data_IF_845848394503
#
_entry.id   IF_845848394503
#
_cell.length_a   1.000
_cell.length_b   1.000
_cell.length_c   1.000
_cell.angle_alpha   90.00
_cell.angle_beta   90.00
_cell.angle_gamma   90.00
#
_symmetry.space_group_name_H-M   'P 1'
#
loop_
_entity.id
_entity.type
_entity.pdbx_description
1 polymer ?
#
# COMPACT_ATOMS: atom_id res chain seq x y z
N UNK A 1 -8.39 -6.49 18.25
CA UNK A 1 -7.81 -6.65 16.91
C UNK A 1 -6.54 -7.75 16.90
N UNK A 2 -6.31 -8.46 15.75
CA UNK A 2 -4.89 -9.49 15.72
C UNK A 2 -3.96 -9.19 14.58
N UNK A 3 -2.72 -8.98 15.24
CA UNK A 3 -1.82 -8.70 14.32
C UNK A 3 -1.06 -9.87 14.43
N UNK A 4 -1.10 -10.56 12.80
CA UNK A 4 -0.20 -11.62 11.90
C UNK A 4 1.06 -11.15 11.50
N UNK A 5 1.62 -11.64 11.69
CA UNK A 5 3.16 -11.12 11.36
C UNK A 5 3.66 -12.61 10.62
N UNK A 6 3.94 -12.39 8.95
CA UNK A 6 4.65 -13.14 8.47
C UNK A 6 6.00 -13.21 8.21
N UNK A 7 6.58 -13.55 8.58
CA UNK A 7 8.11 -13.90 8.81
C UNK A 7 8.79 -15.39 8.21
N UNK A 8 10.05 -15.35 8.09
CA UNK A 8 10.81 -16.49 8.04
C UNK A 8 11.62 -16.26 9.13
N UNK A 9 11.73 -17.49 9.95
CA UNK A 9 13.34 -17.42 11.06
C UNK A 9 14.35 -17.38 10.30
N UNK A 10 15.03 -16.50 11.06
CA UNK A 10 16.35 -16.31 10.47
C UNK A 10 17.21 -18.25 10.54
N UNK A 11 17.85 -18.24 9.45
CA UNK A 11 18.54 -19.37 9.56
C UNK A 11 19.86 -19.82 10.66
N UNK A 12 20.40 -18.39 11.23
CA UNK A 12 20.73 -18.06 12.49
C UNK A 12 20.49 -17.07 13.12
N UNK A 13 20.18 -17.45 14.12
CA UNK A 13 19.99 -16.06 15.06
C UNK A 13 21.20 -16.02 15.60
N UNK A 14 21.52 -14.56 15.25
CA UNK A 14 22.60 -13.93 15.84
C UNK A 14 22.07 -13.84 17.50
N UNK A 15 23.14 -14.28 18.36
CA UNK A 15 22.55 -14.17 19.59
C UNK A 15 22.22 -12.86 20.16
N UNK A 16 20.90 -12.61 20.44
CA UNK A 16 20.83 -11.14 21.36
C UNK A 16 20.41 -10.40 19.96
N UNK A 17 20.11 -10.28 18.81
CA UNK A 17 19.44 -9.15 17.83
C UNK A 17 18.46 -9.98 17.71
N UNK A 18 17.31 -9.42 17.85
CA UNK A 18 15.68 -9.56 17.41
C UNK A 18 15.56 -8.82 15.94
N UNK A 19 15.12 -9.30 15.09
CA UNK A 19 14.58 -8.97 13.82
C UNK A 19 13.67 -8.28 14.10
N UNK A 20 13.42 -7.05 13.20
CA UNK A 20 12.29 -6.64 12.43
C UNK A 20 10.72 -7.06 13.24
N UNK A 21 10.74 -8.09 12.50
CA UNK A 21 9.25 -8.96 12.95
C UNK A 21 9.57 -9.39 14.57
N UNK A 22 10.31 -9.75 15.13
CA UNK A 22 10.60 -9.93 16.48
C UNK A 22 10.16 -8.40 16.95
N UNK A 23 10.67 -7.67 16.86
CA UNK A 23 10.68 -6.31 17.13
C UNK A 23 9.22 -6.01 17.15
N UNK A 24 8.87 -5.53 16.74
CA UNK A 24 7.10 -5.22 16.15
C UNK A 24 6.34 -6.29 16.40
N UNK A 25 6.63 -7.94 16.77
CA UNK A 25 6.09 -8.59 17.95
C UNK A 25 5.80 -7.90 19.28
N UNK A 26 7.35 -7.57 20.04
CA UNK A 26 7.18 -7.16 20.92
C UNK A 26 6.46 -5.46 21.58
N UNK A 27 6.67 -4.55 20.35
CA UNK A 27 5.94 -3.37 20.47
C UNK A 27 4.20 -3.82 20.19
N UNK A 28 3.68 -4.75 19.71
CA UNK A 28 2.15 -5.17 19.72
C UNK A 28 1.76 -5.95 21.11
N UNK A 29 3.02 -6.58 21.51
CA UNK A 29 2.13 -6.96 22.66
C UNK A 29 2.66 -5.47 24.13
N UNK A 30 3.68 -5.21 23.86
CA UNK A 30 3.37 -3.43 24.23
C UNK A 30 2.05 -3.12 24.91
N UNK A 31 1.78 -2.57 23.58
CA UNK A 31 0.45 -2.06 23.12
C UNK A 31 -0.78 -2.79 23.32
N UNK A 32 -0.42 -4.12 24.22
CA UNK A 32 -1.93 -5.15 24.17
C UNK A 32 -2.55 -5.42 23.30
N UNK A 33 -1.97 -5.66 21.84
CA UNK A 33 -2.20 -6.48 20.79
C UNK A 33 -2.14 -7.63 20.62
N UNK A 34 -3.10 -8.46 20.63
CA UNK A 34 -2.67 -10.16 20.24
C UNK A 34 -1.84 -10.62 18.97
N UNK A 35 -0.82 -10.86 19.25
CA UNK A 35 0.39 -11.18 18.25
C UNK A 35 0.95 -12.21 18.07
N UNK A 36 0.30 -12.83 16.51
CA UNK A 36 1.15 -13.84 15.89
C UNK A 36 2.14 -13.56 14.69
N UNK A 37 3.32 -14.42 15.27
CA UNK A 37 4.76 -14.88 14.30
C UNK A 37 3.91 -16.02 13.60
N UNK A 38 4.01 -15.69 11.93
CA UNK A 38 3.92 -16.76 11.32
C UNK A 38 5.20 -17.05 10.65
N UNK A 39 5.88 -18.41 10.94
CA UNK A 39 6.60 -19.26 9.67
C UNK A 39 6.28 -19.07 8.72
N UNK A 40 6.50 -18.24 7.29
CA UNK A 40 5.77 -18.66 6.18
C UNK A 40 5.98 -20.40 5.16
N UNK A 41 6.75 -21.06 6.06
CA UNK A 41 7.68 -22.05 5.65
C UNK A 41 6.45 -23.56 6.19
N UNK A 42 5.61 -23.72 5.50
CA UNK A 42 4.26 -24.79 5.74
C UNK A 42 3.21 -24.03 6.37
N UNK A 43 3.40 -22.38 6.34
CA UNK A 43 1.93 -21.87 6.50
C UNK A 43 0.90 -22.21 5.42
N UNK A 44 -0.54 -22.15 6.27
CA UNK A 44 -1.12 -22.33 5.01
C UNK A 44 -2.88 -21.68 5.66
N UNK A 45 -3.66 -21.50 4.98
CA UNK A 45 -4.99 -20.92 5.74
C UNK A 45 -6.36 -22.14 4.98
N UNK A 46 -6.92 -21.95 6.23
CA UNK A 46 -8.31 -23.28 6.06
C UNK A 46 -9.41 -22.68 7.02
N UNK A 47 -10.65 -22.76 6.20
CA UNK A 47 -11.84 -22.34 6.99
C UNK A 47 -11.90 -21.36 7.82
N UNK A 48 -11.21 -19.93 7.65
CA UNK A 48 -11.11 -18.71 8.14
C UNK A 48 -9.93 -18.78 9.08
N UNK A 49 -9.21 -19.79 8.61
CA UNK A 49 -7.81 -20.29 9.96
C UNK A 49 -6.79 -20.01 9.68
N UNK A 50 -5.28 -19.23 10.04
CA UNK A 50 -4.12 -19.98 10.00
C UNK A 50 -3.54 -20.53 10.36
N UNK A 51 -2.86 -22.14 9.74
CA UNK A 51 -1.64 -22.76 10.22
C UNK A 51 -0.97 -23.47 10.01
N UNK A 52 -0.41 -23.97 10.76
CA UNK A 52 1.08 -23.91 10.14
C UNK A 52 1.44 -25.83 10.41
N UNK A 53 2.29 -26.51 9.64
CA UNK A 53 2.17 -27.79 9.57
C UNK A 53 2.51 -28.47 10.73
N UNK A 54 2.68 -27.53 12.29
CA UNK A 54 3.34 -28.31 13.33
C UNK A 54 2.05 -27.87 14.22
N UNK A 55 1.23 -27.04 13.65
CA UNK A 55 -0.36 -26.49 14.98
C UNK A 55 -1.15 -26.92 14.06
N UNK A 56 -2.26 -27.99 13.94
CA UNK A 56 -3.76 -28.45 13.69
C UNK A 56 -4.54 -27.52 14.11
N UNK A 57 -4.38 -26.75 15.01
CA UNK A 57 -5.30 -25.60 15.39
C UNK A 57 -5.37 -24.45 14.94
N UNK A 58 -4.49 -24.17 14.65
CA UNK A 58 -4.51 -22.72 13.81
C UNK A 58 -4.94 -21.45 15.06
N UNK A 59 -5.48 -20.28 14.61
CA UNK A 59 -5.76 -19.13 15.02
C UNK A 59 -6.49 -18.82 14.02
N UNK A 60 -7.83 -18.25 14.68
CA UNK A 60 -8.99 -17.22 13.90
C UNK A 60 -8.51 -16.12 13.17
N UNK A 61 -9.08 -15.58 12.03
CA UNK A 61 -8.51 -14.72 11.34
C UNK A 61 -10.28 -14.01 10.33
N UNK A 62 -10.42 -12.88 10.42
CA UNK A 62 -11.11 -12.20 9.90
C UNK A 62 -10.94 -10.77 9.62
N UNK A 63 -12.04 -10.10 8.31
CA UNK A 63 -11.59 -8.95 7.90
C UNK A 63 -11.74 -7.21 9.14
N UNK A 64 -12.76 -8.14 9.75
CA UNK A 64 -12.63 -6.96 11.09
C UNK A 64 -12.29 -6.58 12.04
N UNK A 65 -11.30 -7.99 12.25
CA UNK A 65 -10.20 -8.04 13.49
C UNK A 65 -9.22 -8.29 13.43
N UNK A 66 -8.85 -8.52 12.08
CA UNK A 66 -6.94 -8.91 11.58
C UNK A 66 -6.18 -7.93 10.78
N UNK A 67 -5.08 -7.54 11.05
CA UNK A 67 -3.88 -7.03 10.34
C UNK A 67 -3.05 -8.00 9.96
N UNK A 68 -2.75 -8.44 8.60
CA UNK A 68 -1.29 -9.12 8.30
C UNK A 68 -0.20 -7.80 7.87
N UNK A 69 0.54 -8.48 8.30
CA UNK A 69 2.12 -7.71 8.04
C UNK A 69 3.14 -8.58 7.73
N UNK A 70 3.35 -8.19 6.21
CA UNK A 70 5.14 -9.13 5.56
C UNK A 70 6.14 -8.78 5.73
N UNK A 71 7.20 -9.12 6.58
CA UNK A 71 8.22 -8.45 7.47
C UNK A 71 9.26 -9.95 6.96
N UNK A 72 9.34 -10.53 5.52
CA UNK A 72 10.32 -11.21 5.33
C UNK A 72 10.47 -10.92 3.83
N UNK A 73 11.48 -11.54 3.06
CA UNK A 73 11.93 -12.35 1.67
C UNK A 73 10.70 -12.98 0.87
N UNK A 74 9.15 -12.06 0.98
CA UNK A 74 8.17 -13.17 0.71
C UNK A 74 8.58 -13.58 -0.68
N UNK A 75 8.87 -12.84 -1.87
CA UNK A 75 8.89 -13.18 -3.12
C UNK A 75 10.16 -14.35 -3.22
N UNK A 76 10.76 -14.97 -2.07
CA UNK A 76 11.18 -15.83 -2.61
C UNK A 76 10.68 -17.28 -2.96
N UNK A 77 9.55 -17.30 -2.54
CA UNK A 77 8.75 -18.65 -2.61
C UNK A 77 7.41 -18.44 -3.00
N UNK A 78 7.05 -19.03 -4.35
CA UNK A 78 5.48 -18.47 -5.08
C UNK A 78 4.36 -18.72 -3.39
N UNK A 79 4.68 -20.08 -3.03
CA UNK A 79 3.70 -20.44 -1.91
C UNK A 79 3.65 -18.92 -0.55
N UNK A 80 5.36 -18.33 -0.28
CA UNK A 80 4.59 -17.37 0.76
C UNK A 80 3.71 -16.73 -0.24
N UNK A 81 4.42 -15.50 -1.64
CA UNK A 81 2.90 -14.93 -2.08
C UNK A 81 1.59 -15.72 -2.19
N UNK A 82 1.47 -16.74 -2.64
CA UNK A 82 0.27 -17.45 -2.45
C UNK A 82 -0.06 -17.33 -0.81
N UNK A 83 0.19 -17.21 0.50
CA UNK A 83 -0.32 -17.17 1.81
C UNK A 83 -0.73 -15.55 1.61
N UNK A 84 -0.01 -14.84 1.04
CA UNK A 84 -0.38 -13.33 1.13
C UNK A 84 -1.94 -13.55 0.59
N UNK A 85 -1.62 -14.21 -0.83
CA UNK A 85 -3.11 -13.50 -1.82
C UNK A 85 -4.31 -14.09 -0.91
N UNK A 86 -4.29 -15.08 -0.15
CA UNK A 86 -5.34 -15.59 1.03
C UNK A 86 -5.37 -14.87 1.85
N UNK A 87 -4.79 -14.17 2.49
CA UNK A 87 -5.39 -13.06 3.59
C UNK A 87 -5.94 -11.77 2.53
N UNK A 88 -5.64 -11.43 1.48
CA UNK A 88 -6.09 -10.63 0.43
C UNK A 88 -7.23 -11.25 0.08
N UNK A 89 -7.85 -12.35 -0.42
CA UNK A 89 -8.79 -13.26 -0.71
C UNK A 89 -9.92 -13.10 0.50
N UNK A 90 -9.59 -13.06 1.58
CA UNK A 90 -10.56 -12.98 2.72
C UNK A 90 -10.65 -12.28 3.34
N UNK A 91 -10.24 -11.14 2.13
CA UNK A 91 -10.35 -8.99 2.98
C UNK A 91 -9.82 -9.17 4.20
N UNK A 92 -9.05 -9.69 4.30
CA UNK A 92 -7.81 -9.32 5.51
C UNK A 92 -6.85 -8.31 5.06
N UNK A 93 -6.93 -7.02 5.44
CA UNK A 93 -5.86 -5.72 5.59
C UNK A 93 -4.42 -6.57 5.39
N UNK A 94 -3.63 -6.41 4.53
CA UNK A 94 -2.18 -6.75 4.54
C UNK A 94 -1.21 -5.43 4.14
N UNK A 95 -0.35 -5.00 5.16
CA UNK A 95 0.86 -4.78 4.94
C UNK A 95 2.11 -5.47 4.46
N UNK A 96 2.85 -5.10 3.25
CA UNK A 96 2.23 -4.57 1.90
C UNK A 96 1.62 -5.49 1.09
N UNK A 97 0.48 -5.04 0.39
CA UNK A 97 0.04 -6.02 -0.26
C UNK A 97 1.12 -7.07 -1.35
N UNK A 98 0.45 -8.20 -1.96
CA UNK A 98 0.75 -8.99 -3.16
C UNK A 98 1.46 -7.96 -3.72
N UNK A 99 0.54 -7.12 -4.18
CA UNK A 99 0.95 -6.55 -5.61
C UNK A 99 2.43 -5.32 -5.20
N UNK A 100 1.97 -4.40 -4.26
CA UNK A 100 3.66 -4.00 -3.57
C UNK A 100 4.71 -4.26 -3.37
N UNK A 101 4.59 -5.77 -3.39
CA UNK A 101 5.04 -6.89 -2.77
C UNK A 101 6.31 -7.29 -4.10
N UNK A 102 5.51 -7.41 -4.73
CA UNK A 102 6.14 -8.19 -6.48
C UNK A 102 6.61 -7.18 -7.17
N UNK A 103 6.14 -6.00 -7.09
CA UNK A 103 6.76 -4.65 -7.78
C UNK A 103 8.12 -4.59 -6.90
N UNK A 104 7.77 -4.40 -6.12
CA UNK A 104 9.35 -3.70 -5.53
C UNK A 104 10.23 -4.91 -4.98
N UNK A 105 10.26 -6.14 -4.91
CA UNK A 105 11.15 -7.33 -5.56
C UNK A 105 11.43 -7.22 -7.19
N UNK A 106 11.12 -6.90 -8.08
CA UNK A 106 10.96 -6.49 -9.31
C UNK A 106 11.76 -5.45 -9.92
N UNK A 107 13.30 -4.93 -9.98
CA UNK A 107 13.92 -3.77 -9.98
C UNK A 107 13.53 -2.94 -11.16
N UNK A 108 13.28 -3.92 -12.32
CA UNK A 108 12.52 -3.28 -13.71
C UNK A 108 11.22 -2.80 -13.61
N UNK A 109 9.93 -3.58 -13.22
CA UNK A 109 8.71 -3.37 -12.72
C UNK A 109 8.51 -2.21 -11.72
N UNK A 110 9.76 -1.88 -10.78
CA UNK A 110 9.72 -0.79 -9.93
C UNK A 110 10.21 0.60 -11.09
N UNK A 111 10.84 0.23 -11.60
CA UNK A 111 11.41 1.59 -12.77
C UNK A 111 10.33 1.57 -13.55
N UNK A 112 9.67 0.84 -14.26
CA UNK A 112 8.32 1.00 -15.06
C UNK A 112 7.57 2.16 -14.27
N UNK A 113 6.72 1.25 -13.18
CA UNK A 113 5.92 2.21 -12.23
C UNK A 113 6.26 3.55 -11.93
N UNK A 114 7.55 3.71 -11.42
CA UNK A 114 8.20 4.91 -10.63
C UNK A 114 8.14 5.98 -11.92
N UNK A 115 8.46 5.62 -12.92
CA UNK A 115 8.45 6.00 -14.81
C UNK A 115 6.72 6.74 -15.00
N UNK A 116 6.00 6.05 -14.65
CA UNK A 116 4.85 6.15 -15.39
C UNK A 116 4.06 6.77 -14.27
N UNK A 117 4.98 6.79 -13.49
CA UNK A 117 4.08 8.05 -12.23
C UNK A 117 5.29 9.30 -11.71
N UNK A 118 6.22 9.60 -13.04
CA UNK A 118 6.90 10.61 -12.86
C UNK A 118 7.47 11.35 -12.04
N UNK A 119 8.10 10.36 -11.60
CA UNK A 119 9.22 9.90 -10.19
C UNK A 119 10.62 9.59 -11.06
N UNK A 120 11.25 10.63 -10.62
CA UNK A 120 12.57 10.46 -11.32
C UNK A 120 13.70 9.41 -10.88
N UNK A 121 14.70 9.12 -11.56
CA UNK A 121 15.39 7.86 -11.48
C UNK A 121 16.53 7.77 -12.82
N UNK A 122 17.71 6.92 -12.50
CA UNK A 122 18.99 6.94 -12.89
C UNK A 122 18.23 6.46 -14.02
N UNK A 123 18.44 6.21 -15.44
CA UNK A 123 18.72 5.99 -16.53
C UNK A 123 18.56 4.66 -16.35
N UNK A 124 17.45 3.62 -17.09
CA UNK A 124 17.49 1.97 -16.81
C UNK A 124 17.15 1.33 -17.95
N UNK A 125 17.71 0.24 -18.45
CA UNK A 125 17.55 -0.74 -19.63
C UNK A 125 17.05 -2.10 -19.24
N UNK A 126 15.96 -2.57 -19.36
CA UNK A 126 16.01 -4.10 -19.33
C UNK A 126 17.14 -4.90 -20.65
N UNK A 127 17.92 -5.83 -20.26
CA UNK A 127 19.13 -6.22 -21.01
C UNK A 127 18.19 -7.54 -20.88
N UNK A 128 17.82 -8.42 -22.10
CA UNK A 128 17.48 -9.81 -22.29
C UNK A 128 18.55 -10.41 -23.44
N UNK A 129 19.16 -11.51 -23.26
CA UNK A 129 19.85 -12.24 -24.18
C UNK A 129 18.80 -12.94 -25.14
N UNK A 130 18.99 -13.19 -26.26
CA UNK A 130 18.27 -13.73 -27.63
C UNK A 130 19.09 -15.07 -27.80
N UNK A 131 18.66 -16.05 -28.60
CA UNK A 131 19.42 -17.07 -29.17
C UNK A 131 20.52 -17.37 -29.94
N UNK A 132 20.24 -15.90 -30.92
CA UNK A 132 21.50 -15.78 -32.08
C UNK A 132 22.77 -15.34 -31.04
N UNK A 133 24.19 -16.07 -31.08
CA UNK A 133 25.25 -15.40 -31.04
C UNK A 133 25.84 -14.53 -31.83
N UNK A 134 25.24 -14.09 -32.95
CA UNK A 134 25.61 -13.00 -33.27
C UNK A 134 25.24 -11.79 -33.31
N UNK A 135 24.46 -11.64 -32.57
CA UNK A 135 23.91 -10.56 -31.70
C UNK A 135 24.43 -10.08 -30.45
N UNK A 136 25.41 -9.29 -30.45
CA UNK A 136 26.09 -8.50 -28.88
C UNK A 136 25.12 -7.61 -28.18
N UNK A 137 24.01 -8.34 -27.58
CA UNK A 137 23.23 -8.37 -27.12
C UNK A 137 23.22 -7.14 -25.65
N UNK A 138 25.01 -7.06 -25.04
CA UNK A 138 25.57 -6.22 -23.75
C UNK A 138 26.05 -4.58 -24.79
N UNK A 139 26.16 -4.98 -25.96
CA UNK A 139 26.43 -3.74 -26.40
C UNK A 139 25.40 -2.83 -26.99
N UNK A 140 24.08 -3.53 -27.17
CA UNK A 140 22.93 -3.06 -27.79
C UNK A 140 22.35 -2.03 -26.55
N UNK A 141 21.93 -2.99 -25.86
CA UNK A 141 21.85 -2.25 -24.43
C UNK A 141 22.54 -1.36 -23.78
N UNK A 142 23.59 -1.44 -23.85
CA UNK A 142 24.60 -0.01 -23.51
C UNK A 142 23.98 1.10 -24.22
N UNK A 143 24.17 0.85 -25.49
CA UNK A 143 23.36 1.76 -26.72
C UNK A 143 22.08 2.59 -26.64
N UNK A 144 21.10 1.67 -25.90
CA UNK A 144 20.34 2.29 -25.79
C UNK A 144 20.47 2.56 -24.36
N UNK A 145 21.03 2.91 -23.33
CA UNK A 145 21.01 3.32 -22.20
C UNK A 145 21.44 4.89 -22.37
N UNK A 146 22.00 5.13 -23.35
CA UNK A 146 22.52 7.05 -23.75
C UNK A 146 23.40 7.22 -22.39
N UNK A 147 24.79 6.36 -21.84
CA UNK A 147 25.51 6.81 -20.90
C UNK A 147 26.55 6.33 -21.26
N UNK A 148 27.65 6.98 -20.08
CA UNK A 148 29.02 6.50 -20.62
C UNK A 148 29.47 5.72 -18.97
N UNK A 149 30.67 4.70 -19.58
CA UNK A 149 31.28 4.43 -18.03
C UNK A 149 31.57 4.82 -17.47
N UNK A 150 31.78 4.83 -15.93
CA UNK A 150 31.21 2.78 -15.68
C UNK A 150 29.65 3.33 -15.31
N UNK A 151 28.52 2.34 -15.23
CA UNK A 151 27.35 1.56 -15.26
C UNK A 151 27.45 0.43 -14.18
N UNK A 152 25.76 0.41 -14.10
CA UNK A 152 25.46 -0.48 -13.11
C UNK A 152 24.85 -1.53 -13.67
N UNK A 153 25.16 -2.51 -13.45
CA UNK A 153 24.47 -4.27 -13.99
C UNK A 153 24.10 -4.98 -12.37
N UNK A 154 22.72 -4.69 -12.84
CA UNK A 154 21.95 -5.88 -11.50
C UNK A 154 21.15 -6.87 -12.12
N UNK A 155 20.67 -7.98 -11.55
CA UNK A 155 19.95 -8.99 -11.71
C UNK A 155 18.38 -8.23 -11.28
N UNK A 156 17.49 -8.88 -11.91
CA UNK A 156 15.98 -8.22 -11.53
C UNK A 156 15.60 -8.29 -10.11
N UNK A 157 15.72 -9.69 -9.51
CA UNK A 157 15.77 -10.07 -8.20
C UNK A 157 17.29 -10.08 -7.36
N UNK A 158 16.92 -9.95 -6.26
CA UNK A 158 18.34 -10.00 -5.30
C UNK A 158 18.05 -9.01 -3.95
N UNK A 159 18.19 -8.86 -3.39
CA UNK A 159 18.26 -8.09 -1.92
C UNK A 159 19.56 -7.85 -1.13
N UNK A 160 19.96 -7.16 -0.58
CA UNK A 160 20.93 -6.43 0.36
C UNK A 160 22.35 -6.27 -0.64
N UNK A 161 21.97 -5.76 -2.02
CA UNK A 161 22.88 -5.70 -2.73
C UNK A 161 23.87 -7.09 -3.49
N UNK A 162 23.35 -7.49 -3.11
CA UNK A 162 23.56 -9.17 -4.03
C UNK A 162 23.25 -9.21 -5.32
N UNK A 163 24.21 -9.20 -6.31
CA UNK A 163 23.80 -9.02 -7.88
C UNK A 163 23.86 -7.93 -8.69
N UNK A 164 24.56 -7.00 -7.44
CA UNK A 164 24.75 -5.39 -7.81
C UNK A 164 25.99 -5.74 -8.45
N UNK A 165 26.75 -5.28 -10.01
CA UNK A 165 28.04 -4.52 -9.68
C UNK A 165 27.97 -3.27 -10.97
N UNK A 166 29.35 -2.98 -10.41
CA UNK A 166 30.07 -1.81 -11.38
C UNK A 166 30.76 -2.35 -12.72
N UNK A 167 30.26 -1.59 -13.34
CA UNK A 167 31.30 -2.42 -14.92
C UNK A 167 31.85 -0.96 -15.76
N UNK A 168 32.86 -0.86 -15.78
CA UNK A 168 33.93 -0.06 -16.23
C UNK A 168 33.97 0.15 -17.71
N UNK A 169 33.38 -1.04 -18.26
CA UNK A 169 33.69 -1.38 -20.10
C UNK A 169 32.88 -1.96 -20.23
N UNK A 170 32.70 -1.56 -21.93
CA UNK A 170 32.03 -2.64 -22.83
C UNK A 170 32.62 -4.12 -22.95
N UNK A 171 33.97 -4.27 -22.63
CA UNK A 171 34.73 -5.43 -22.53
C UNK A 171 34.25 -6.83 -21.06
N UNK A 172 34.22 -5.73 -20.25
CA UNK A 172 33.80 -5.94 -18.75
C UNK A 172 32.46 -6.31 -18.93
N UNK A 173 31.24 -5.65 -19.25
CA UNK A 173 30.22 -6.08 -19.57
C UNK A 173 29.61 -7.07 -20.39
N UNK A 174 30.41 -7.27 -21.43
CA UNK A 174 30.53 -8.57 -22.18
C UNK A 174 31.04 -10.13 -21.37
N UNK A 175 31.99 -9.74 -21.01
CA UNK A 175 32.33 -11.27 -20.06
C UNK A 175 31.68 -11.62 -18.86
N UNK A 176 30.96 -10.38 -18.19
CA UNK A 176 30.18 -10.73 -16.94
C UNK A 176 28.90 -11.19 -17.56
N UNK A 177 28.09 -10.51 -18.60
CA UNK A 177 26.77 -11.42 -19.30
C UNK A 177 26.89 -12.45 -19.51
N UNK A 178 27.84 -12.91 -20.20
CA UNK A 178 28.23 -14.18 -20.88
C UNK A 178 28.28 -15.28 -19.69
N UNK A 179 28.99 -15.32 -18.86
CA UNK A 179 29.32 -15.99 -17.55
C UNK A 179 28.08 -16.23 -16.80
N UNK A 180 27.35 -14.73 -16.62
CA UNK A 180 25.94 -14.76 -15.43
C UNK A 180 24.45 -15.99 -16.79
N UNK A 181 24.71 -15.65 -18.19
CA UNK A 181 24.09 -15.99 -18.93
C UNK A 181 24.51 -17.84 -18.88
N UNK A 182 25.66 -18.77 -18.84
CA UNK A 182 25.97 -20.08 -18.75
C UNK A 182 25.66 -20.25 -17.34
N UNK A 183 25.56 -19.46 -16.30
CA UNK A 183 24.99 -20.04 -14.96
C UNK A 183 23.66 -20.48 -15.15
N UNK A 184 22.71 -19.06 -15.79
CA UNK A 184 21.47 -19.73 -15.82
C UNK A 184 20.90 -18.62 -17.17
N UNK A 185 20.55 -19.33 -17.78
CA UNK A 185 20.29 -18.79 -19.30
C UNK A 185 18.94 -18.20 -19.30
N UNK A 186 17.83 -18.51 -17.72
CA UNK A 186 17.06 -17.62 -18.20
C UNK A 186 17.18 -15.89 -16.86
N UNK A 187 18.16 -16.16 -16.37
CA UNK A 187 18.43 -14.35 -15.89
C UNK A 187 18.19 -13.89 -16.55
N UNK A 188 17.26 -12.55 -15.96
CA UNK A 188 17.30 -11.39 -16.71
C UNK A 188 18.31 -10.06 -16.23
N UNK A 189 18.45 -9.85 -17.05
CA UNK A 189 19.97 -8.29 -16.36
C UNK A 189 19.52 -7.24 -16.50
N UNK A 190 19.25 -5.71 -16.01
CA UNK A 190 19.69 -4.96 -15.94
C UNK A 190 20.65 -3.66 -15.74
N UNK A 191 20.64 -3.19 -16.71
CA UNK A 191 21.86 -1.88 -17.18
C UNK A 191 21.23 -0.68 -16.17
N UNK A 192 21.84 -0.30 -15.70
CA UNK A 192 21.26 1.42 -14.91
C UNK A 192 22.89 2.67 -15.02
N UNK A 193 22.51 3.45 -15.36
CA UNK A 193 23.34 4.65 -15.33
C UNK A 193 24.28 4.75 -13.83
N UNK A 194 25.55 4.83 -13.41
CA UNK A 194 26.10 4.93 -12.41
C UNK A 194 26.02 6.55 -11.98
N UNK A 195 25.16 6.97 -10.79
CA UNK A 195 24.88 7.75 -10.12
C UNK A 195 26.47 7.76 -9.13
N UNK A 196 27.91 8.88 -9.53
CA UNK A 196 28.47 8.90 -8.49
C UNK A 196 27.92 9.36 -7.05
N UNK A 197 28.25 9.01 -5.77
CA UNK A 197 27.81 9.61 -4.83
C UNK A 197 28.42 9.49 -3.47
N UNK A 198 28.78 10.00 -2.55
CA UNK A 198 29.64 9.87 -1.61
C UNK A 198 28.51 8.71 -0.21
N UNK A 199 27.39 9.01 -0.60
CA UNK A 199 26.12 8.49 0.47
C UNK A 199 24.70 8.78 -0.81
N UNK A 200 23.60 7.54 -0.15
CA UNK A 200 22.26 7.51 -0.56
C UNK A 200 21.46 7.52 0.66
N UNK A 201 20.69 7.83 1.06
CA UNK A 201 19.15 8.86 1.84
C UNK A 201 18.00 6.94 1.91
N UNK A 202 18.44 6.75 2.98
CA UNK A 202 17.05 5.73 2.89
C UNK A 202 15.54 6.55 3.80
N UNK A 203 14.35 6.74 3.52
CA UNK A 203 13.61 7.18 3.84
C UNK A 203 12.70 6.12 4.10
N UNK A 204 12.04 6.11 5.31
CA UNK A 204 10.95 5.65 5.49
C UNK A 204 9.73 5.95 5.54
N UNK A 205 8.67 5.21 5.38
CA UNK A 205 7.28 5.88 4.73
C UNK A 205 6.15 4.86 5.19
N UNK A 206 5.34 5.52 6.00
CA UNK A 206 4.49 4.99 6.51
C UNK A 206 2.90 5.71 5.94
N UNK A 207 2.44 4.96 5.05
CA UNK A 207 1.42 5.36 4.34
C UNK A 207 1.73 7.35 3.59
N UNK A 208 0.95 8.25 3.76
CA UNK A 208 1.36 9.17 3.59
C UNK A 208 2.52 10.08 4.28
N UNK A 209 2.71 9.11 5.51
CA UNK A 209 3.79 10.13 6.40
C UNK A 209 5.23 9.27 6.03
N UNK A 210 6.47 10.58 6.48
CA UNK A 210 8.04 9.97 6.19
C UNK A 210 7.91 9.47 7.97
N UNK A 211 8.31 8.15 8.64
CA UNK A 211 8.74 8.13 10.09
C UNK A 211 9.82 7.87 10.33
N UNK A 212 10.86 7.84 9.53
CA UNK A 212 12.30 8.11 9.74
C UNK A 212 13.33 8.42 8.29
N UNK A 213 14.63 8.80 8.45
CA UNK A 213 15.46 9.40 7.34
C UNK A 213 16.88 8.94 7.77
N UNK A 214 17.52 8.30 7.00
CA UNK A 214 19.27 8.40 7.59
C UNK A 214 19.89 8.42 6.34
N UNK A 215 20.79 9.08 6.55
CA UNK A 215 22.31 8.83 5.19
C UNK A 215 23.17 7.57 5.39
N UNK A 216 23.20 6.96 4.41
CA UNK A 216 24.14 5.73 4.27
C UNK A 216 25.80 6.24 3.81
N UNK A 217 26.33 6.32 4.52
CA UNK A 217 27.70 6.18 3.59
C UNK A 217 28.35 5.02 2.60
N UNK A 218 29.02 5.73 1.79
CA UNK A 218 29.98 4.57 0.71
C UNK A 218 30.52 4.21 1.40
N UNK A 219 31.35 3.42 1.69
CA UNK A 219 32.43 2.84 2.15
C UNK A 219 33.91 3.19 1.26
N UNK A 220 35.04 3.75 1.66
CA UNK A 220 36.09 3.89 0.99
C UNK A 220 36.75 2.69 -0.40
N UNK A 221 36.20 1.79 -0.31
CA UNK A 221 36.54 0.73 -1.28
C UNK A 221 34.88 -0.36 -1.58
N UNK A 222 33.94 0.57 -1.93
CA UNK A 222 33.10 0.20 -2.25
C UNK A 222 32.08 1.07 -3.05
N UNK A 223 31.31 1.10 -4.15
CA UNK A 223 30.41 1.97 -4.30
C UNK A 223 28.82 1.86 -4.03
N UNK A 224 28.64 0.82 -3.11
CA UNK A 224 27.28 0.27 -2.25
C UNK A 224 27.56 1.17 -1.08
N UNK A 225 26.13 1.48 -0.24
CA UNK A 225 25.75 2.17 0.20
C UNK A 225 24.96 1.48 1.58
N UNK A 226 25.36 0.33 1.42
CA UNK A 226 24.19 -0.81 2.18
C UNK A 226 24.95 -0.98 3.92
N UNK A 227 23.63 -0.76 4.76
CA UNK A 227 24.29 -1.14 6.02
C UNK A 227 24.54 -2.11 6.81
N UNK A 228 24.06 -3.28 5.54
CA UNK A 228 24.46 -4.79 5.90
C UNK A 228 26.14 -5.42 5.40
N UNK A 229 26.12 -4.60 5.14
CA UNK A 229 28.03 -4.82 4.21
C UNK A 229 28.76 -3.59 5.22
N UNK A 230 28.21 -2.84 6.22
CA UNK A 230 29.20 -2.26 7.20
C UNK A 230 28.87 -0.36 6.95
N UNK A 231 28.45 -0.14 6.11
CA UNK A 231 28.33 1.03 5.70
C UNK A 231 27.61 2.54 7.12
N UNK A 232 28.71 3.12 7.60
CA UNK A 232 28.42 4.24 8.74
C UNK A 232 26.87 4.82 8.14
N UNK A 233 26.30 4.95 9.18
CA UNK A 233 24.56 5.99 9.11
C UNK A 233 24.81 7.11 9.68
N UNK A 234 24.06 8.43 9.37
CA UNK A 234 23.77 9.54 10.34
C UNK A 234 22.13 9.81 9.51
N UNK A 235 22.47 10.83 10.87
CA UNK A 235 21.10 11.89 10.76
C UNK A 235 20.51 12.51 9.16
N UNK A 236 19.81 12.29 9.04
CA UNK A 236 19.78 13.27 7.75
C UNK A 236 17.72 13.73 7.43
N UNK A 237 18.04 14.98 7.03
CA UNK A 237 17.04 16.11 7.11
C UNK A 237 17.27 16.42 5.56
N UNK A 238 15.45 15.95 5.11
CA UNK A 238 14.69 15.77 4.10
C UNK A 238 14.56 17.34 3.42
N UNK A 239 15.15 17.84 2.36
CA UNK A 239 14.21 18.76 1.77
C UNK A 239 12.94 18.66 1.19
N UNK A 240 12.10 19.71 1.11
CA UNK A 240 10.93 19.85 0.77
C UNK A 240 10.72 18.68 -0.70
N UNK A 241 11.38 18.79 -1.52
CA UNK A 241 11.70 17.89 -2.70
C UNK A 241 11.93 16.70 -2.33
N UNK A 242 12.44 16.34 -1.74
CA UNK A 242 13.46 15.03 -1.08
C UNK A 242 11.79 13.80 -0.48
N UNK A 243 11.46 15.12 0.11
CA UNK A 243 9.87 14.59 1.29
C UNK A 243 9.24 14.13 -0.12
N UNK A 244 8.22 14.81 -0.78
CA UNK A 244 7.62 14.96 -2.33
C UNK A 244 8.00 13.82 -3.24
N UNK A 245 9.23 13.43 -3.41
CA UNK A 245 9.84 12.27 -4.47
C UNK A 245 9.54 11.15 -3.67
N UNK A 246 10.05 10.55 -2.57
CA UNK A 246 10.20 9.85 -1.70
C UNK A 246 8.57 9.37 -1.32
N UNK A 247 7.54 10.27 -1.19
CA UNK A 247 5.88 10.50 -0.66
C UNK A 247 5.40 9.54 -1.53
N UNK A 248 5.72 10.19 -3.27
CA UNK A 248 5.58 9.72 -4.25
C UNK A 248 5.56 8.09 -5.01
N UNK A 249 7.26 8.16 -4.65
CA UNK A 249 7.62 6.62 -4.90
C UNK A 249 7.01 5.74 -4.19
N UNK A 250 7.19 5.89 -3.00
CA UNK A 250 6.20 4.71 -1.86
C UNK A 250 4.71 4.79 -2.61
N UNK A 251 4.09 5.43 -2.81
CA UNK A 251 2.58 5.65 -3.43
C UNK A 251 2.05 5.52 -4.58
N UNK A 252 3.52 5.06 -6.16
CA UNK A 252 3.41 4.75 -7.03
C UNK A 252 3.62 3.12 -6.58
N UNK A 253 4.03 2.63 -6.16
CA UNK A 253 4.01 0.87 -5.50
C UNK A 253 2.83 0.44 -5.30
N UNK A 254 2.14 1.70 -4.64
CA UNK A 254 1.07 1.06 -3.68
C UNK A 254 1.45 0.67 -2.32
N UNK A 255 2.52 1.53 -1.57
CA UNK A 255 3.31 0.72 -0.82
C UNK A 255 2.76 1.54 0.61
N UNK A 256 2.21 0.70 1.69
CA UNK A 256 1.85 1.44 2.85
C UNK A 256 3.03 1.46 3.74
N UNK A 257 4.23 0.66 4.05
CA UNK A 257 5.31 0.22 4.77
C UNK A 257 6.48 0.48 4.16
N UNK A 258 7.07 1.34 3.76
CA UNK A 258 8.36 0.98 2.95
C UNK A 258 9.71 1.87 3.04
N UNK A 259 10.48 1.21 2.49
CA UNK A 259 11.79 1.83 2.18
C UNK A 259 12.10 2.46 0.84
N UNK A 260 12.06 3.94 0.87
CA UNK A 260 12.51 4.51 -0.23
C UNK A 260 13.84 4.65 0.02
N UNK A 261 14.88 4.56 -1.14
CA UNK A 261 16.23 4.99 -1.03
C UNK A 261 16.45 6.17 -2.61
N UNK A 262 17.22 6.82 -2.33
CA UNK A 262 17.41 7.60 -3.53
C UNK A 262 19.39 8.06 -3.18
N UNK A 263 19.39 8.52 -4.39
CA UNK A 263 20.79 9.56 -4.49
C UNK A 263 20.21 10.88 -4.20
N UNK A 264 21.22 11.88 -3.64
CA UNK A 264 20.80 13.13 -3.57
C UNK A 264 21.61 13.90 -5.01
N UNK A 265 20.53 14.69 -6.09
CA UNK A 265 21.47 15.20 -7.12
C UNK A 265 21.17 16.30 -7.27
N UNK A 266 21.87 16.83 -6.60
CA UNK A 266 21.50 18.51 -6.66
C UNK A 266 19.73 18.38 -5.99
N UNK A 267 19.53 19.61 -6.89
CA UNK A 267 17.69 19.69 -6.87
C UNK A 267 16.64 18.66 -7.30
N UNK A 268 17.50 17.36 -7.95
CA UNK A 268 16.71 16.73 -8.95
C UNK A 268 16.74 14.82 -8.35
N UNK A 269 16.83 14.82 -6.94
CA UNK A 269 17.18 13.55 -5.91
C UNK A 269 16.27 12.31 -7.27
N UNK A 270 17.22 11.28 -6.75
CA UNK A 270 16.84 10.40 -8.17
C UNK A 270 16.66 8.70 -7.15
N UNK A 271 15.60 8.01 -7.63
CA UNK A 271 15.05 6.97 -6.58
C UNK A 271 16.04 5.77 -7.10
N UNK A 272 16.82 4.87 -6.40
CA UNK A 272 17.03 3.77 -7.12
C UNK A 272 16.87 2.69 -6.41
N UNK A 273 15.62 2.56 -5.48
CA UNK A 273 15.17 1.39 -5.18
C UNK A 273 13.97 1.76 -4.11
N UNK A 274 12.70 1.04 -4.28
CA UNK A 274 11.65 0.75 -2.59
C UNK A 274 11.51 -0.39 -2.16
N UNK A 275 11.48 -0.12 -1.17
CA UNK A 275 11.37 -1.59 -0.27
C UNK A 275 10.51 -1.84 0.63
N UNK A 276 9.49 -2.98 0.02
CA UNK A 276 8.33 -3.14 0.39
C UNK A 276 8.33 -3.91 2.34
N UNK A 277 9.80 -4.39 2.61
CA UNK A 277 10.15 -4.78 3.76
C UNK A 277 11.48 -4.61 4.46
N UNK A 278 11.30 -3.29 4.25
CA UNK A 278 12.71 -2.83 4.86
C UNK A 278 12.88 -2.40 6.17
N UNK A 279 14.20 -3.39 6.31
CA UNK A 279 14.92 -3.22 8.14
C UNK A 279 14.46 -2.33 9.02
N UNK A 280 14.45 -2.06 9.99
CA UNK A 280 14.30 -0.89 10.64
C UNK A 280 15.78 -0.49 11.56
N UNK A 281 16.51 -1.33 11.72
CA UNK A 281 17.22 -1.32 12.76
C UNK A 281 18.46 0.04 12.49
N UNK A 282 18.69 0.05 11.01
CA UNK A 282 19.91 1.31 10.66
C UNK A 282 19.05 2.56 10.90
N UNK A 283 17.90 2.83 11.03
CA UNK A 283 17.15 4.14 10.89
C UNK A 283 16.82 4.01 12.77
N UNK A 284 16.85 2.97 13.38
CA UNK A 284 16.45 3.46 14.81
C UNK A 284 17.70 3.64 15.46
N UNK A 285 18.52 2.88 15.10
CA UNK A 285 19.80 3.17 15.59
C UNK A 285 20.54 4.48 15.83
N UNK A 286 20.11 5.12 14.57
CA UNK A 286 20.53 5.81 14.00
C UNK A 286 19.73 7.53 14.54
N UNK A 287 18.35 7.37 14.55
CA UNK A 287 17.85 8.45 14.63
C UNK A 287 17.05 8.20 16.06
N UNK A 288 17.36 7.24 16.73
CA UNK A 288 16.44 6.61 18.21
C UNK A 288 15.11 6.69 18.00
N UNK A 289 14.62 6.32 17.43
CA UNK A 289 13.23 6.91 16.49
C UNK A 289 12.89 5.53 16.59
N UNK A 290 11.88 4.62 17.40
CA UNK A 290 10.65 3.36 17.54
C UNK A 290 10.24 3.47 16.38
N UNK A 291 10.80 3.09 14.97
CA UNK A 291 10.03 2.77 14.22
C UNK A 291 8.71 1.55 14.43
N UNK A 292 9.02 0.71 14.91
CA UNK A 292 7.96 -0.63 15.39
C UNK A 292 6.86 0.05 15.60
N UNK A 293 7.32 0.69 17.16
CA UNK A 293 6.24 1.75 18.34
C UNK A 293 5.00 2.29 16.96
N UNK A 294 5.60 3.03 16.41
CA UNK A 294 5.02 4.10 15.28
C UNK A 294 3.80 3.52 14.31
N UNK A 295 4.69 2.14 13.64
CA UNK A 295 4.06 1.22 13.18
C UNK A 295 2.88 0.43 13.75
N UNK A 296 2.97 -0.17 14.96
CA UNK A 296 2.33 -0.50 15.56
C UNK A 296 0.86 0.54 16.24
N UNK A 297 1.28 1.58 16.27
CA UNK A 297 0.22 2.79 16.25
C UNK A 297 -0.73 2.89 15.27
N UNK A 298 -0.04 2.93 14.32
CA UNK A 298 -0.59 3.50 13.24
C UNK A 298 -1.91 1.70 12.54
N UNK A 299 -1.25 0.79 13.16
CA UNK A 299 -2.32 -0.11 12.84
C UNK A 299 -3.48 -0.63 14.05
N UNK A 300 -3.07 -0.30 14.86
CA UNK A 300 -4.04 -0.18 16.21
C UNK A 300 -5.17 0.60 15.95
N UNK A 301 -4.73 1.96 15.02
CA UNK A 301 -5.94 2.38 14.87
C UNK A 301 -6.50 1.92 13.36
N UNK A 302 -7.91 1.43 13.85
CA UNK A 302 -8.43 0.51 12.85
C UNK A 302 -9.39 1.44 11.09
N UNK A 303 -9.32 2.81 11.19
CA UNK A 303 -9.29 3.67 10.07
C UNK A 303 -8.20 3.94 9.13
N UNK A 304 -6.89 3.49 9.75
CA UNK A 304 -6.19 3.58 8.56
C UNK A 304 -5.96 2.85 8.15
N UNK A 305 -6.08 1.38 8.14
CA UNK A 305 -5.56 0.34 7.42
C UNK A 305 -7.42 -0.40 6.23
N UNK A 306 -7.33 -0.15 5.45
CA UNK A 306 -8.12 -0.53 4.18
C UNK A 306 -7.82 -1.65 4.26
N UNK A 307 -8.91 -2.91 3.84
CA UNK A 307 -8.56 -3.82 3.25
C UNK A 307 -8.28 -3.97 1.63
N UNK A 308 -8.33 -4.95 0.68
CA UNK A 308 -7.40 -4.81 -0.59
C UNK A 308 -9.39 -4.22 -1.21
N UNK A 309 -9.27 -3.37 -2.28
CA UNK A 309 -9.85 -2.69 -3.07
C UNK A 309 -11.88 -3.63 -3.48
N UNK A 310 -12.29 -3.49 -3.30
CA UNK A 310 -13.58 -4.19 -3.65
C UNK A 310 -13.94 -3.65 -4.81
N UNK A 311 -14.46 -4.26 -5.85
CA UNK A 311 -15.18 -3.88 -6.72
C UNK A 311 -16.86 -4.13 -6.23
N UNK A 312 -18.03 -2.94 -6.33
CA UNK A 312 -19.01 -2.57 -6.54
C UNK A 312 -19.54 -2.88 -7.86
N UNK A 313 -20.63 -2.74 -7.82
CA UNK A 313 -21.59 -2.60 -9.07
C UNK A 313 -21.94 -0.91 -9.28
N UNK A 314 -22.37 -0.69 -10.50
CA UNK A 314 -22.73 0.45 -10.28
C UNK A 314 -24.06 0.93 -9.30
N UNK A 315 -24.98 0.12 -8.80
CA UNK A 315 -25.83 -0.63 -7.99
C UNK A 315 -25.66 -1.42 -6.51
N UNK A 316 -26.14 -0.77 -5.77
CA UNK A 316 -25.82 -2.08 -4.57
C UNK A 316 -27.62 -1.89 -3.88
N UNK A 317 -27.09 -2.53 -2.77
CA UNK A 317 -28.37 -2.63 -1.85
C UNK A 317 -27.38 -2.67 0.09
N UNK A 318 -28.24 -1.73 0.32
CA UNK A 318 -27.70 -0.96 2.07
C UNK A 318 -29.11 -1.15 2.50
N UNK A 319 -28.40 -1.98 4.09
CA UNK A 319 -29.58 -1.86 4.75
C UNK A 319 -29.79 -0.91 5.97
N UNK A 320 -30.56 -0.04 6.21
CA UNK A 320 -30.41 1.13 7.42
C UNK A 320 -31.45 0.27 8.23
N UNK A 321 -30.97 -0.08 9.43
CA UNK A 321 -31.46 -0.87 10.74
C UNK A 321 -32.72 0.12 10.79
N UNK A 322 -33.00 1.25 11.23
CA UNK A 322 -33.96 2.63 11.66
C UNK A 322 -35.18 1.58 10.44
N UNK A 323 -34.74 1.68 9.10
CA UNK A 323 -36.29 1.02 7.88
C UNK A 323 -36.43 -0.52 8.32
N UNK A 324 -35.44 -1.27 8.84
CA UNK A 324 -35.85 -2.36 8.64
C UNK A 324 -35.78 -2.79 7.06
N UNK A 325 -35.34 -2.57 6.80
CA UNK A 325 -35.38 -3.00 5.15
C UNK A 325 -34.53 -2.48 3.73
N UNK A 326 -33.93 -3.53 3.18
CA UNK A 326 -32.91 -2.89 1.93
C UNK A 326 -33.21 -2.19 1.19
N UNK A 327 -32.33 -1.10 0.87
CA UNK A 327 -32.85 -0.06 0.07
C UNK A 327 -31.85 -0.02 -0.97
N UNK A 328 -32.25 0.73 -2.14
CA UNK A 328 -31.83 0.41 -3.69
C UNK A 328 -30.77 2.08 -3.69
N UNK A 329 -29.71 1.62 -3.86
CA UNK A 329 -28.73 2.21 -3.96
C UNK A 329 -27.95 3.05 -5.19
N UNK A 330 -27.24 4.09 -5.74
CA UNK A 330 -26.90 4.06 -7.07
C UNK A 330 -25.28 4.34 -6.17
N UNK A 331 -24.30 3.93 -6.73
CA UNK A 331 -23.35 4.30 -6.57
C UNK A 331 -22.53 5.36 -7.48
N UNK A 332 -22.59 6.67 -6.34
CA UNK A 332 -22.55 7.69 -7.77
C UNK A 332 -21.24 8.47 -7.29
N UNK A 333 -20.50 8.40 -8.31
CA UNK A 333 -18.85 8.80 -8.49
C UNK A 333 -19.03 10.38 -8.69
N UNK A 334 -20.23 11.10 -8.63
CA UNK A 334 -19.90 12.37 -9.05
C UNK A 334 -20.70 13.44 -7.95
N UNK A 335 -21.24 12.42 -6.75
CA UNK A 335 -21.79 13.08 -5.27
C UNK A 335 -20.74 13.10 -4.57
N UNK A 336 -19.58 14.30 -4.76
CA UNK A 336 -18.60 14.70 -4.06
C UNK A 336 -18.89 15.33 -2.30
N UNK A 337 -20.28 15.32 -2.09
CA UNK A 337 -20.74 15.57 -0.94
C UNK A 337 -19.90 14.31 -0.05
N UNK A 338 -19.37 14.88 1.60
CA UNK A 338 -19.61 14.15 2.42
C UNK A 338 -20.53 12.73 2.82
N UNK A 339 -22.06 13.67 2.94
CA UNK A 339 -23.13 12.68 2.88
C UNK A 339 -23.72 11.94 2.02
N UNK A 340 -24.64 11.12 2.16
CA UNK A 340 -25.15 10.21 1.17
C UNK A 340 -26.72 11.35 1.08
N UNK A 341 -27.03 11.01 -0.09
CA UNK A 341 -28.80 11.69 -0.25
C UNK A 341 -29.67 10.51 -0.58
N UNK A 342 -30.65 10.72 0.72
CA UNK A 342 -31.49 9.81 1.29
C UNK A 342 -32.90 10.23 0.39
N UNK A 343 -33.62 9.21 -0.55
CA UNK A 343 -34.90 9.52 -0.61
C UNK A 343 -35.70 9.86 0.44
N UNK A 344 -36.71 11.04 0.20
CA UNK A 344 -37.99 11.10 1.58
C UNK A 344 -38.73 12.10 1.41
N UNK A 345 -39.66 11.95 1.75
CA UNK A 345 -41.08 12.91 1.74
C UNK A 345 -41.68 13.56 2.71
N UNK A 346 -42.19 14.73 2.30
CA UNK A 346 -43.16 15.34 3.23
C UNK A 346 -41.79 15.74 4.67
N UNK A 347 -40.92 16.58 4.10
CA UNK A 347 -39.78 16.84 4.90
C UNK A 347 -40.35 17.83 5.81
N UNK A 348 -40.25 18.09 6.93
CA UNK A 348 -39.99 19.05 7.70
C UNK A 348 -39.15 19.49 8.67
N UNK A 349 -38.37 20.74 8.83
CA UNK A 349 -37.74 21.05 9.34
C UNK A 349 -38.10 21.68 10.83
N UNK A 350 -38.22 21.65 12.10
CA UNK A 350 -38.58 21.85 12.89
C UNK A 350 -38.53 23.21 13.62
N UNK A 351 -38.86 24.43 13.70
CA UNK A 351 -39.06 26.26 13.89
C UNK A 351 -38.05 26.07 14.62
N UNK A 352 -37.21 25.41 15.36
CA UNK A 352 -36.44 25.45 16.07
C UNK A 352 -35.01 25.02 15.49
N UNK A 353 -35.04 24.87 14.23
CA UNK A 353 -33.99 23.97 13.04
C UNK A 353 -33.07 22.30 13.58
N UNK A 354 -33.67 22.27 15.06
CA UNK A 354 -33.02 21.16 15.45
C UNK A 354 -32.96 19.85 15.34
N UNK A 355 -34.62 19.12 14.65
CA UNK A 355 -34.98 18.01 14.23
C UNK A 355 -35.53 18.56 12.88
N UNK A 356 -35.73 17.09 12.31
CA UNK A 356 -36.44 16.91 11.01
C UNK A 356 -37.44 15.86 11.33
N UNK A 357 -38.76 15.80 10.40
CA UNK A 357 -39.50 15.17 10.02
C UNK A 357 -39.71 14.74 8.41
N UNK A 358 -39.41 13.27 8.40
CA UNK A 358 -39.75 12.86 6.99
C UNK A 358 -40.82 11.88 7.16
N UNK A 359 -41.40 11.29 6.08
CA UNK A 359 -41.54 9.87 5.50
C UNK A 359 -41.09 9.45 4.24
N UNK A 360 -40.70 8.35 4.55
CA UNK A 360 -40.39 6.99 4.29
C UNK A 360 -41.17 5.73 3.79
N UNK A 361 -41.67 5.72 2.51
CA UNK A 361 -42.69 4.86 2.54
C UNK A 361 -44.00 4.49 2.80
N UNK A 362 -44.12 5.48 3.42
CA UNK A 362 -45.69 6.05 4.27
C UNK A 362 -45.45 6.37 5.45
N UNK A 363 -44.53 5.42 6.34
CA UNK A 363 -44.20 5.76 7.42
C UNK A 363 -43.44 6.99 8.12
N UNK A 364 -43.79 8.29 8.90
CA UNK A 364 -42.94 9.18 9.31
C UNK A 364 -41.80 8.72 11.15
N UNK A 365 -41.00 9.27 10.07
CA UNK A 365 -39.75 9.20 10.89
C UNK A 365 -39.45 10.71 11.94
N UNK A 366 -38.03 10.59 12.64
CA UNK A 366 -37.74 11.77 12.87
C UNK A 366 -36.32 12.04 13.59
N UNK A 367 -35.38 12.74 13.39
CA UNK A 367 -34.20 12.97 13.72
C UNK A 367 -33.77 13.78 14.77
N UNK A 368 -32.50 14.00 15.12
CA UNK A 368 -31.75 15.05 15.06
C UNK A 368 -31.20 15.64 13.82
N UNK A 369 -30.93 17.33 13.81
CA UNK A 369 -30.46 17.51 12.19
C UNK A 369 -28.89 17.83 12.81
N UNK A 370 -27.75 17.50 12.22
CA UNK A 370 -26.38 17.42 11.86
C UNK A 370 -26.18 18.98 11.54
N UNK A 371 -26.98 19.27 10.28
CA UNK A 371 -26.11 20.64 9.70
C UNK A 371 -27.41 20.54 8.99
N UNK A 372 -27.78 21.99 8.40
CA UNK A 372 -28.63 22.51 7.15
C UNK A 372 -27.49 22.46 6.13
N UNK A 373 -27.51 21.89 5.01
CA UNK A 373 -27.15 22.51 3.58
C UNK A 373 -27.69 22.85 2.80
N UNK A 374 -27.12 24.03 2.60
CA UNK A 374 -27.95 24.89 0.94
C UNK A 374 -27.15 24.32 0.14
N UNK A 375 -28.12 24.13 -0.79
CA UNK A 375 -27.95 23.74 -1.58
C UNK A 375 -28.38 24.16 -3.18
N UNK A 376 -27.72 24.36 -4.26
CA UNK A 376 -28.22 25.46 -5.08
C UNK A 376 -28.31 23.52 -6.29
N UNK A 377 -29.96 24.06 -6.75
CA UNK A 377 -30.73 23.20 -7.47
C UNK A 377 -31.23 23.61 -8.92
N UNK A 378 -30.55 22.80 -9.55
CA UNK A 378 -31.39 23.23 -11.15
C UNK A 378 -30.80 24.03 -11.94
N UNK A 379 -31.25 24.44 -13.50
CA UNK A 379 -30.91 25.40 -13.85
C UNK A 379 -31.49 26.53 -13.56
N UNK A 380 -31.00 26.99 -12.49
CA UNK A 380 -31.94 28.30 -12.41
C UNK A 380 -31.42 28.74 -10.73
N UNK A 381 -31.12 29.53 -9.70
CA UNK A 381 -30.37 30.09 -8.54
C UNK A 381 -31.82 29.27 -7.62
N UNK A 382 -31.92 28.16 -7.70
CA UNK A 382 -32.76 27.87 -6.78
C UNK A 382 -32.51 27.27 -5.84
N UNK A 383 -31.78 28.09 -4.69
CA UNK A 383 -31.43 27.60 -3.65
C UNK A 383 -32.94 26.68 -2.35
N UNK A 384 -32.16 25.39 -1.83
CA UNK A 384 -32.98 24.49 -1.22
C UNK A 384 -31.92 24.31 0.23
N UNK A 385 -32.53 24.40 1.55
CA UNK A 385 -32.30 24.29 2.90
C UNK A 385 -32.36 22.62 2.91
N UNK A 386 -31.70 21.81 2.69
CA UNK A 386 -31.89 20.27 3.08
C UNK A 386 -31.47 20.10 4.23
N UNK A 387 -32.07 19.54 5.36
CA UNK A 387 -31.16 18.95 6.60
C UNK A 387 -30.37 17.36 6.44
N UNK A 388 -29.30 17.20 7.05
CA UNK A 388 -28.49 16.23 7.43
C UNK A 388 -28.60 15.49 8.49
N UNK A 389 -28.94 14.50 8.41
CA UNK A 389 -29.32 13.49 10.07
C UNK A 389 -28.06 12.47 10.06
N UNK A 390 -28.16 11.76 11.13
CA UNK A 390 -26.64 10.68 11.36
C UNK A 390 -28.05 9.53 11.36
N UNK A 391 -27.56 8.35 10.46
CA UNK A 391 -28.21 6.94 10.28
C UNK A 391 -27.49 5.74 10.52
N UNK A 392 -27.32 4.44 11.09
CA UNK A 392 -27.00 3.85 11.21
C UNK A 392 -26.77 2.85 9.95
N UNK A 393 -25.69 2.09 8.96
CA UNK A 393 -26.03 1.43 7.76
C UNK A 393 -25.09 0.23 7.79
N UNK A 394 -26.23 -1.03 7.50
CA UNK A 394 -24.80 -2.29 6.70
C UNK A 394 -25.06 -2.40 5.74
N UNK A 395 -23.77 -2.69 5.09
CA UNK A 395 -23.50 -2.57 3.64
C UNK A 395 -22.17 -3.85 3.52
N UNK A 396 -22.40 -4.97 2.80
CA UNK A 396 -21.57 -6.18 2.64
C UNK A 396 -20.72 -6.71 3.89
N UNK A 397 -22.32 -7.00 5.33
CA UNK A 397 -21.78 -7.31 6.16
C UNK A 397 -21.16 -6.49 7.37
N UNK A 398 -20.92 -5.48 6.74
CA UNK A 398 -19.92 -4.39 7.83
C UNK A 398 -21.40 -3.17 8.00
N UNK A 399 -21.38 -2.90 9.55
CA UNK A 399 -22.68 -2.07 10.21
C UNK A 399 -21.38 -0.72 10.55
N UNK A 400 -21.95 0.55 9.66
CA UNK A 400 -21.37 1.92 9.79
C UNK A 400 -22.33 2.47 10.42
N UNK A 401 -21.60 2.95 11.82
CA UNK A 401 -22.30 3.91 12.62
C UNK A 401 -22.56 5.34 12.03
N UNK A 402 -23.68 6.52 12.29
CA UNK A 402 -23.75 7.27 12.06
C UNK A 402 -22.82 7.95 10.81
N UNK A 403 -23.36 7.22 9.83
CA UNK A 403 -23.40 7.90 8.36
C UNK A 403 -24.22 9.15 8.46
N UNK A 404 -24.19 10.05 7.47
CA UNK A 404 -24.25 11.52 7.42
C UNK A 404 -24.98 11.15 6.15
N UNK A 405 -26.95 11.83 6.14
CA UNK A 405 -27.23 11.69 4.97
C UNK A 405 -28.23 12.90 5.00
N UNK A 406 -28.24 13.07 3.39
CA UNK A 406 -28.84 14.91 3.22
C UNK A 406 -30.43 14.28 2.75
N UNK A 407 -31.15 14.50 3.79
CA UNK A 407 -32.95 14.11 3.36
C UNK A 407 -33.16 14.90 1.70
N UNK A 408 -33.99 14.06 0.84
CA UNK A 408 -34.36 14.87 -0.38
C UNK A 408 -35.47 14.54 -0.78
N UNK A 409 -36.38 15.32 -1.18
CA UNK A 409 -37.46 14.68 -1.70
C UNK A 409 -37.05 14.45 -3.48
N UNK A 410 -36.52 13.13 -4.02
CA UNK A 410 -36.49 13.27 -5.21
C UNK A 410 -37.69 12.15 -6.26
N UNK A 411 -37.10 12.99 -7.81
CA UNK A 411 -38.20 12.13 -8.81
C UNK A 411 -37.94 10.53 -9.04
N UNK A 412 -36.20 9.91 -8.35
CA UNK A 412 -36.14 8.64 -9.00
C UNK A 412 -36.36 7.76 -8.35
N UNK A 413 -36.07 6.23 -8.80
CA UNK A 413 -36.66 5.31 -8.38
C UNK A 413 -35.75 4.56 -7.10
N UNK A 414 -34.53 5.22 -6.85
CA UNK A 414 -33.59 4.68 -6.21
C UNK A 414 -33.53 5.71 -4.78
N UNK A 415 -33.48 4.44 -4.24
CA UNK A 415 -33.69 5.55 -2.37
C UNK A 415 -32.34 5.81 -1.71
N UNK A 416 -31.59 5.23 -2.28
CA UNK A 416 -29.82 6.22 -1.94
C UNK A 416 -28.92 6.77 -3.36
N UNK A 417 -28.54 7.85 -3.12
CA UNK A 417 -27.42 7.93 -3.48
C UNK A 417 -25.82 7.94 -2.95
N UNK A 418 -25.01 7.23 -3.02
CA UNK A 418 -24.00 6.84 -2.15
C UNK A 418 -23.02 8.05 -2.81
N UNK A 419 -22.00 8.45 -1.39
CA UNK A 419 -21.39 9.75 -1.75
C UNK A 419 -20.17 9.11 -2.36
N UNK A 420 -19.35 9.64 -2.75
CA UNK A 420 -18.01 9.69 -3.17
C UNK A 420 -16.84 9.18 -2.19
N UNK A 421 -16.86 9.59 -1.17
CA UNK A 421 -16.71 9.91 0.53
C UNK A 421 -16.75 8.52 0.84
N UNK A 422 -17.78 7.98 0.90
CA UNK A 422 -18.09 6.86 1.26
C UNK A 422 -17.39 5.48 0.71
N UNK A 423 -17.70 5.50 -0.42
CA UNK A 423 -16.48 4.69 -1.67
C UNK A 423 -15.14 4.62 -1.47
N UNK A 424 -14.53 6.02 -1.09
CA UNK A 424 -12.96 6.06 -1.19
C UNK A 424 -12.82 5.84 0.82
N UNK A 425 -13.57 5.44 2.02
CA UNK A 425 -13.27 5.33 3.12
C UNK A 425 -13.56 3.77 3.01
N UNK A 426 -14.32 3.17 2.36
CA UNK A 426 -14.70 1.88 2.23
C UNK A 426 -13.70 1.60 1.24
N UNK A 427 -13.09 1.97 0.89
CA UNK A 427 -11.69 1.27 -0.87
C UNK A 427 -12.57 0.67 -2.08
N UNK A 428 -13.34 1.10 -2.10
CA UNK A 428 -14.42 0.56 -3.44
C UNK A 428 -14.10 1.12 -4.68
N UNK A 429 -14.20 0.15 -6.00
CA UNK A 429 -14.50 1.04 -7.14
C UNK A 429 -15.42 0.68 -8.00
N UNK A 430 -16.02 0.91 -8.47
CA UNK A 430 -17.06 1.16 -8.90
C UNK A 430 -17.34 0.56 -10.85
N UNK A 431 -17.48 -0.87 -10.64
CA UNK A 431 -17.70 -1.05 -12.28
C UNK A 431 -19.11 -0.89 -12.95
N UNK A 432 -19.18 -0.01 -13.59
CA UNK A 432 -21.08 0.83 -14.43
C UNK A 432 -20.87 -0.19 -14.90
N UNK A 433 -20.69 -1.67 -15.76
CA UNK A 433 -21.13 -2.85 -16.37
C UNK A 433 -22.12 -3.78 -15.59
N UNK A 434 -21.58 -3.51 -14.49
CA UNK A 434 -22.34 -4.30 -13.63
C UNK A 434 -23.12 -3.58 -12.10
N UNK A 435 -24.00 -4.56 -11.33
CA UNK A 435 -25.17 -4.21 -10.58
C UNK A 435 -24.99 -5.67 -9.02
N UNK A 436 -24.83 -4.96 -7.96
CA UNK A 436 -25.27 -5.94 -6.78
C UNK A 436 -24.20 -7.08 -6.65
N UNK A 437 -22.81 -6.73 -6.92
CA UNK A 437 -21.59 -7.44 -6.57
C UNK A 437 -21.29 -7.97 -5.44
N UNK A 438 -21.32 -6.35 -4.51
CA UNK A 438 -21.20 -6.69 -2.92
C UNK A 438 -22.45 -6.97 -2.43
N UNK A 439 -24.17 -6.81 -2.75
CA UNK A 439 -25.03 -7.14 -1.93
C UNK A 439 -26.30 -8.42 -2.16
#
# INVERSE_FOLDING_TARGET
MNLVILTKPPKKALEGVLSTAERLAEEAKKAGVKCYLVDMEGAYIKDGRVHNINDDKGFPISKQDTVAVARAAITMKDSYLNLLTQFERLKVPTINTRECTEICADKYRTTLILRDNDVNQPKTVLMSMGPDKKINYAEQSFDKLKTKFPIILKTLRGTQGVGVMLVESLQSLDAITQLLYKMDESIDLLLQEYIKSEFDVRVMVLDNEIIGTMRRNVPDKDFRSNYSQGATTDKYELTEKEKEISLAAAKAVGGYWTGVDFIPNNDDPLIIEVNSSAGTEGIEGTTGTNINEIVVKYITDTNNIKGPRETCGMREKFEIPLYGETLKVKMDTGNSSTAMVLHAKDIEIGNDGKKVTWKFRGTKYRAPIVEIKRILTGPGDHIEDRATIELDLSFNGILHKNVLFTLDDRKDKLDILCSKHFMIDNNLIVDPSSKYLLS
#
